data_IF_230846323680
#
_entry.id   IF_230846323680
#
_cell.length_a   1.000
_cell.length_b   1.000
_cell.length_c   1.000
_cell.angle_alpha   90.00
_cell.angle_beta   90.00
_cell.angle_gamma   90.00
#
_symmetry.space_group_name_H-M   'P 1'
#
loop_
_entity.id
_entity.type
_entity.pdbx_description
1 polymer ?
#
# COMPACT_ATOMS: atom_id res chain seq x y z
N UNK A 1 -11.33 19.00 -19.27
CA UNK A 1 -12.61 18.78 -18.91
C UNK A 1 -12.78 18.42 -17.49
N UNK A 2 -12.54 16.96 -17.40
CA UNK A 2 -12.81 16.18 -16.00
C UNK A 2 -11.94 16.78 -15.25
N UNK A 3 -10.47 17.12 -14.82
CA UNK A 3 -9.84 17.40 -14.15
C UNK A 3 -9.89 18.88 -13.23
N UNK A 4 -10.36 19.73 -13.97
CA UNK A 4 -11.19 20.94 -13.82
C UNK A 4 -12.28 20.57 -12.73
N UNK A 5 -13.36 19.68 -13.25
CA UNK A 5 -14.46 19.33 -12.49
C UNK A 5 -13.97 19.04 -10.91
N UNK A 6 -13.04 18.39 -10.77
CA UNK A 6 -12.48 17.67 -9.19
C UNK A 6 -12.05 18.57 -9.01
N UNK A 7 -11.18 19.75 -9.43
CA UNK A 7 -10.31 20.66 -8.63
C UNK A 7 -11.30 22.25 -8.46
N UNK A 8 -12.48 22.03 -8.54
CA UNK A 8 -13.06 23.38 -8.74
C UNK A 8 -14.82 23.46 -8.17
N UNK A 9 -15.21 22.26 -7.93
CA UNK A 9 -16.60 22.05 -7.45
C UNK A 9 -16.45 21.51 -6.02
N UNK A 10 -17.20 22.58 -5.33
CA UNK A 10 -17.04 22.04 -3.61
C UNK A 10 -18.05 20.49 -3.49
N UNK A 11 -18.88 20.05 -4.26
CA UNK A 11 -19.57 18.60 -4.14
C UNK A 11 -18.21 17.62 -4.62
N UNK A 12 -17.71 17.70 -5.80
CA UNK A 12 -16.50 16.77 -5.66
C UNK A 12 -15.28 17.40 -4.74
N UNK A 13 -15.15 17.91 -4.18
CA UNK A 13 -14.42 18.17 -3.11
C UNK A 13 -14.61 17.37 -1.79
N UNK A 14 -16.19 17.64 -1.87
CA UNK A 14 -16.92 16.90 -0.22
C UNK A 14 -16.49 15.18 -0.57
N UNK A 15 -16.96 15.12 -1.73
CA UNK A 15 -17.17 13.32 -2.10
C UNK A 15 -15.48 13.09 -1.85
N UNK A 16 -14.60 13.46 -2.45
CA UNK A 16 -13.11 13.04 -2.15
C UNK A 16 -12.46 13.20 -1.22
N UNK A 17 -12.87 14.00 -0.25
CA UNK A 17 -12.41 13.73 1.16
C UNK A 17 -13.65 12.72 1.74
N UNK A 18 -14.58 12.36 1.75
CA UNK A 18 -15.34 11.08 1.95
C UNK A 18 -14.77 9.66 1.77
N UNK A 19 -14.27 9.79 0.23
CA UNK A 19 -13.27 8.34 0.25
C UNK A 19 -12.17 8.29 0.45
N UNK A 20 -11.47 9.66 0.64
CA UNK A 20 -9.88 9.84 1.44
C UNK A 20 -10.10 9.17 2.91
N UNK A 21 -10.90 9.91 3.45
CA UNK A 21 -11.32 9.35 5.00
C UNK A 21 -11.51 7.87 4.89
N UNK A 22 -12.47 7.21 3.99
CA UNK A 22 -12.84 5.93 4.38
C UNK A 22 -11.56 5.13 4.21
N UNK A 23 -10.77 5.45 2.68
CA UNK A 23 -9.48 4.59 2.62
C UNK A 23 -8.40 4.92 3.54
N UNK A 24 -8.42 5.78 3.97
CA UNK A 24 -7.41 5.98 5.26
C UNK A 24 -7.87 5.33 6.13
N UNK A 25 -9.00 5.26 6.72
CA UNK A 25 -9.35 4.41 7.99
C UNK A 25 -9.25 2.95 7.32
N UNK A 26 -9.67 2.28 6.07
CA UNK A 26 -8.94 0.65 5.73
C UNK A 26 -7.38 0.85 6.00
N UNK A 27 -6.40 1.68 5.47
CA UNK A 27 -4.95 1.81 5.18
C UNK A 27 -4.98 1.52 7.24
N UNK A 28 -5.28 2.03 7.93
CA UNK A 28 -5.23 2.16 9.32
C UNK A 28 -4.90 0.58 9.69
N UNK A 29 -7.06 0.28 9.77
CA UNK A 29 -7.08 -0.90 9.95
C UNK A 29 -6.24 -2.09 9.86
N UNK A 30 -5.39 -1.74 8.77
CA UNK A 30 -4.83 -3.41 7.87
C UNK A 30 -3.59 -3.08 8.77
N UNK A 31 -2.92 -1.65 8.68
CA UNK A 31 -1.90 -1.80 9.44
C UNK A 31 -2.12 -2.12 11.03
N UNK A 32 -2.82 -1.33 11.69
CA UNK A 32 -2.76 -1.81 13.14
C UNK A 32 -3.12 -3.45 13.47
N UNK A 33 -3.63 -4.07 12.48
CA UNK A 33 -4.19 -5.07 12.77
C UNK A 33 -3.00 -6.01 12.33
N UNK A 34 -1.78 -5.78 11.65
CA UNK A 34 -0.67 -5.98 11.42
C UNK A 34 0.25 -5.93 12.58
N UNK A 35 0.43 -5.10 13.14
CA UNK A 35 1.42 -4.39 14.29
C UNK A 35 0.69 -5.52 15.27
N UNK A 36 -0.28 -5.32 16.05
CA UNK A 36 -1.10 -6.14 16.96
C UNK A 36 -1.03 -7.47 16.59
N UNK A 37 -1.27 -8.47 15.82
CA UNK A 37 -1.85 -9.47 15.14
C UNK A 37 -0.53 -10.42 14.91
N UNK A 38 0.60 -9.63 14.84
CA UNK A 38 1.55 -10.33 14.60
C UNK A 38 1.65 -10.80 12.89
N UNK A 39 2.78 -9.92 11.92
CA UNK A 39 2.74 -10.17 10.21
C UNK A 39 4.11 -10.67 9.96
N UNK A 40 4.17 -11.34 9.48
CA UNK A 40 4.94 -12.19 8.47
C UNK A 40 5.10 -11.99 6.85
N UNK A 41 5.85 -11.29 6.44
CA UNK A 41 5.88 -10.98 4.75
C UNK A 41 6.31 -12.21 4.37
N UNK A 42 7.21 -13.35 4.99
CA UNK A 42 7.77 -14.16 3.83
C UNK A 42 6.59 -15.27 3.40
N UNK A 43 5.52 -15.84 3.70
CA UNK A 43 4.57 -15.75 2.91
C UNK A 43 4.35 -15.29 1.66
N UNK A 44 3.75 -13.75 2.01
CA UNK A 44 3.84 -12.71 0.98
C UNK A 44 4.71 -12.90 -0.30
N UNK A 45 6.23 -12.65 0.20
CA UNK A 45 7.38 -12.72 -0.88
C UNK A 45 7.72 -13.76 -1.06
N UNK A 46 7.32 -15.21 -0.86
CA UNK A 46 7.13 -16.56 -1.49
C UNK A 46 6.51 -16.45 -2.64
N UNK A 47 5.22 -16.33 -2.46
CA UNK A 47 4.03 -16.52 -3.07
C UNK A 47 3.97 -15.34 -4.34
N UNK A 48 5.01 -14.09 -4.08
CA UNK A 48 5.08 -13.08 -5.18
C UNK A 48 6.44 -13.76 -6.12
N UNK A 49 7.14 -14.39 -5.60
CA UNK A 49 8.09 -15.62 -6.64
C UNK A 49 7.73 -16.02 -7.30
N UNK A 50 6.69 -17.13 -6.97
CA UNK A 50 5.80 -18.38 -7.52
C UNK A 50 5.21 -17.59 -8.17
N UNK A 51 4.73 -16.16 -8.65
CA UNK A 51 3.79 -15.88 -9.52
C UNK A 51 4.87 -15.42 -10.65
N UNK A 52 6.27 -15.12 -10.24
CA UNK A 52 7.05 -14.52 -11.07
C UNK A 52 7.68 -15.51 -12.43
N UNK A 53 7.23 -16.73 -12.33
CA UNK A 53 7.54 -18.07 -12.88
C UNK A 53 6.50 -18.27 -13.94
N UNK A 54 6.82 -18.67 -15.07
CA UNK A 54 5.55 -19.48 -16.24
C UNK A 54 5.85 -18.66 -17.27
N UNK A 55 4.68 -19.17 -18.23
CA UNK A 55 4.20 -18.64 -19.53
C UNK A 55 4.05 -17.28 -19.15
N UNK A 56 3.31 -16.85 -18.52
CA UNK A 56 2.80 -15.45 -18.46
C UNK A 56 2.80 -15.04 -16.93
N UNK A 57 4.48 -14.95 -16.41
CA UNK A 57 4.08 -14.36 -14.78
C UNK A 57 3.69 -12.98 -14.64
N UNK A 58 2.94 -12.82 -13.54
CA UNK A 58 2.45 -11.82 -13.13
C UNK A 58 3.34 -10.67 -12.13
N UNK A 59 4.85 -11.54 -12.23
CA UNK A 59 5.74 -10.52 -11.30
C UNK A 59 6.86 -10.44 -12.36
N UNK A 60 7.02 -8.81 -12.66
CA UNK A 60 8.11 -9.23 -13.81
C UNK A 60 9.13 -9.69 -12.90
N UNK A 61 10.53 -10.31 -13.49
CA UNK A 61 11.81 -11.25 -13.33
C UNK A 61 12.86 -10.11 -12.26
N UNK A 62 12.70 -9.04 -12.66
CA UNK A 62 13.66 -8.14 -11.79
C UNK A 62 12.96 -8.03 -10.34
N UNK A 63 12.05 -8.08 -10.04
CA UNK A 63 11.68 -8.11 -8.81
C UNK A 63 11.29 -9.39 -8.17
N UNK A 64 11.08 -10.67 -8.94
CA UNK A 64 11.56 -11.86 -8.25
C UNK A 64 12.79 -11.80 -7.67
N UNK A 65 14.26 -11.31 -8.91
CA UNK A 65 15.65 -11.53 -8.46
C UNK A 65 15.56 -10.36 -6.84
N UNK A 66 15.01 -9.48 -7.16
CA UNK A 66 15.03 -8.35 -5.24
C UNK A 66 13.97 -9.04 -4.27
N UNK A 67 13.10 -9.90 -4.73
CA UNK A 67 12.49 -10.39 -4.04
C UNK A 67 13.36 -11.66 -3.36
N UNK A 68 14.08 -12.42 -3.77
CA UNK A 68 14.76 -13.40 -3.98
C UNK A 68 16.26 -13.42 -3.12
N UNK A 69 16.68 -12.37 -3.64
CA UNK A 69 18.14 -12.06 -2.99
C UNK A 69 18.28 -10.90 -1.86
N UNK A 70 17.21 -10.32 -2.00
CA UNK A 70 17.22 -8.98 -0.92
C UNK A 70 15.96 -9.63 0.44
N UNK A 71 14.66 -8.83 -0.24
CA UNK A 71 13.70 -8.88 0.37
C UNK A 71 13.63 -10.55 1.56
N UNK A 72 13.75 -11.70 0.90
CA UNK A 72 13.18 -12.69 1.86
C UNK A 72 14.51 -13.07 2.51
N UNK A 73 15.45 -13.02 2.38
CA UNK A 73 16.88 -12.70 3.58
C UNK A 73 16.90 -11.77 4.56
N UNK A 74 16.18 -10.81 4.30
CA UNK A 74 15.38 -9.20 5.40
C UNK A 74 14.72 -9.25 5.63
N UNK A 75 13.28 -10.52 5.55
CA UNK A 75 12.10 -10.22 5.56
C UNK A 75 11.39 -9.61 7.25
N UNK A 76 12.40 -9.80 8.00
CA UNK A 76 12.35 -8.88 9.20
C UNK A 76 12.35 -7.37 9.15
N UNK A 77 12.98 -6.73 8.34
CA UNK A 77 12.39 -5.45 7.62
C UNK A 77 11.41 -5.26 7.20
N UNK A 78 10.80 -6.54 6.40
CA UNK A 78 9.20 -6.05 6.00
C UNK A 78 8.13 -6.21 6.93
N UNK A 79 8.48 -7.24 8.17
CA UNK A 79 7.84 -7.32 8.75
C UNK A 79 7.31 -5.92 9.93
N UNK A 80 8.32 -4.96 9.70
CA UNK A 80 8.59 -4.12 10.57
C UNK A 80 7.89 -2.83 9.56
N UNK A 81 8.10 -3.13 8.48
CA UNK A 81 8.29 -1.69 7.26
C UNK A 81 6.73 -1.59 6.65
N UNK A 82 6.34 -3.12 6.35
CA UNK A 82 4.91 -2.72 5.65
C UNK A 82 3.52 -2.87 6.74
N UNK A 83 3.80 -3.14 7.93
CA UNK A 83 2.33 -2.73 8.75
C UNK A 83 2.57 -1.15 9.16
N UNK A 84 3.82 -0.55 9.43
CA UNK A 84 4.36 0.90 9.91
C UNK A 84 3.46 1.69 8.88
N UNK A 85 3.80 1.29 7.39
CA UNK A 85 3.81 1.71 6.20
C UNK A 85 2.23 1.96 5.42
N UNK A 86 1.53 0.86 6.71
CA UNK A 86 0.21 0.43 5.87
C UNK A 86 -0.43 1.49 7.28
N UNK A 87 -0.62 1.47 8.13
CA UNK A 87 -0.86 2.26 8.89
C UNK A 87 -0.44 4.15 9.24
N UNK A 88 0.64 4.34 8.73
CA UNK A 88 1.06 5.58 7.96
C UNK A 88 0.73 6.23 6.77
N UNK A 89 0.38 5.70 5.81
CA UNK A 89 -0.44 6.04 4.81
C UNK A 89 -1.64 6.34 5.27
N UNK A 90 -2.36 5.20 6.22
CA UNK A 90 -3.81 5.36 6.28
C UNK A 90 -3.86 6.73 7.07
N UNK A 91 -3.13 7.00 8.24
CA UNK A 91 -3.14 8.43 8.96
C UNK A 91 -2.70 9.25 7.96
N UNK A 92 -1.81 9.63 6.86
CA UNK A 92 -1.55 10.53 6.01
C UNK A 92 -2.60 11.10 5.68
N UNK A 93 -3.72 9.82 4.71
CA UNK A 93 -4.75 10.03 4.17
C UNK A 93 -5.95 10.70 4.99
N UNK A 94 -6.02 10.19 6.55
CA UNK A 94 -7.04 10.61 7.21
C UNK A 94 -6.81 12.22 7.48
N UNK A 95 -5.24 12.50 7.79
CA UNK A 95 -5.05 13.69 8.19
C UNK A 95 -5.34 14.54 7.04
N UNK A 96 -4.75 14.41 6.03
CA UNK A 96 -4.74 15.21 5.08
C UNK A 96 -3.64 15.62 4.44
N UNK A 97 -2.16 15.05 5.06
CA UNK A 97 -1.05 15.45 4.95
C UNK A 97 -0.67 14.16 4.18
N UNK A 98 0.40 15.01 3.20
CA UNK A 98 1.11 14.02 2.08
C UNK A 98 0.15 13.49 1.53
N UNK A 99 -1.69 13.80 1.39
CA UNK A 99 -2.09 13.11 0.76
C UNK A 99 -2.27 12.18 -0.42
N UNK A 100 -1.31 12.91 -1.56
CA UNK A 100 -0.44 12.49 -2.80
C UNK A 100 0.17 11.50 -2.82
N UNK A 101 0.84 11.62 -2.00
CA UNK A 101 1.99 10.36 -1.47
C UNK A 101 1.75 9.51 -1.20
N UNK A 102 0.45 9.76 0.05
CA UNK A 102 0.02 8.47 0.64
C UNK A 102 -1.03 7.76 -0.31
N UNK A 103 -1.91 8.38 -1.33
CA UNK A 103 -2.09 7.60 -2.25
C UNK A 103 -2.05 6.67 -3.15
N UNK A 104 -0.41 7.33 -3.46
CA UNK A 104 0.44 6.87 -4.12
C UNK A 104 1.21 5.15 -3.48
N UNK A 105 1.58 5.20 -2.40
CA UNK A 105 2.02 4.29 -1.78
C UNK A 105 0.73 3.00 -1.38
N UNK A 106 -0.51 3.65 -1.56
CA UNK A 106 -1.77 3.12 -1.47
C UNK A 106 -2.41 2.19 -2.37
N UNK A 107 -1.74 2.47 -3.82
CA UNK A 107 -2.00 2.13 -4.96
C UNK A 107 -1.34 0.91 -5.47
N UNK A 108 -0.17 0.43 -4.66
CA UNK A 108 0.69 -1.04 -5.13
C UNK A 108 -0.29 -2.11 -4.41
#
# INVERSE_FOLDING_TARGET
MFNNFLRTNKIAMWLLTVIRVYLGYQWIEAGYHKITGGFDAAGFLTGAIANSTGDHPAVQGWWATFLEHFALPNVGLFNVLVPYGEFLVGLGLILGTFTTFAALMGLV
#
